data_IF_550685343418
#
_entry.id   IF_550685343418
#
_cell.length_a   1.000
_cell.length_b   1.000
_cell.length_c   1.000
_cell.angle_alpha   90.00
_cell.angle_beta   90.00
_cell.angle_gamma   90.00
#
_symmetry.space_group_name_H-M   'P 1'
#
loop_
_entity.id
_entity.type
_entity.pdbx_description
1 polymer ?
#
# COMPACT_ATOMS: atom_id res chain seq x y z
N UNK A 1 -38.76 -5.77 -16.52
CA UNK A 1 -39.08 -4.65 -15.94
C UNK A 1 -37.89 -3.75 -16.13
N UNK A 2 -37.80 -2.56 -16.72
CA UNK A 2 -37.06 -1.39 -16.67
C UNK A 2 -35.90 -1.49 -14.85
N UNK A 3 -36.89 -1.81 -14.24
CA UNK A 3 -35.71 -2.03 -12.36
C UNK A 3 -35.04 -2.87 -12.68
N UNK A 4 -35.40 -4.07 -13.23
CA UNK A 4 -34.10 -5.45 -13.29
C UNK A 4 -33.06 -4.92 -14.11
N UNK A 5 -32.97 -4.49 -15.71
CA UNK A 5 -32.16 -4.33 -16.30
C UNK A 5 -31.70 -3.13 -15.75
N UNK A 6 -32.11 -1.81 -14.99
CA UNK A 6 -30.97 -1.01 -14.43
C UNK A 6 -30.32 -1.25 -13.49
N UNK A 7 -30.89 -1.88 -12.48
CA UNK A 7 -30.27 -2.64 -11.19
C UNK A 7 -28.75 -3.29 -11.85
N UNK A 8 -28.60 -3.64 -12.55
CA UNK A 8 -27.36 -4.49 -12.97
C UNK A 8 -26.40 -3.46 -12.99
N UNK A 9 -26.79 -2.36 -13.86
CA UNK A 9 -26.06 -0.98 -14.31
C UNK A 9 -25.43 -0.58 -13.23
N UNK A 10 -26.51 -0.09 -12.53
CA UNK A 10 -26.45 0.67 -11.45
C UNK A 10 -25.29 0.21 -10.54
N UNK A 11 -24.88 -1.04 -9.97
CA UNK A 11 -24.46 -1.90 -9.44
C UNK A 11 -23.06 -2.15 -9.87
N UNK A 12 -23.11 -2.18 -11.53
CA UNK A 12 -21.43 -2.27 -12.12
C UNK A 12 -21.15 -0.54 -11.93
N UNK A 13 -21.97 0.64 -12.05
CA UNK A 13 -21.51 1.65 -12.18
C UNK A 13 -20.96 1.78 -10.76
N UNK A 14 -21.51 1.78 -9.31
CA UNK A 14 -20.82 1.74 -8.23
C UNK A 14 -19.55 1.17 -7.74
N UNK A 15 -19.86 -0.27 -8.35
CA UNK A 15 -18.83 -1.10 -8.21
C UNK A 15 -17.23 -0.83 -8.92
N UNK A 16 -17.73 -0.14 -9.99
CA UNK A 16 -16.09 0.57 -10.42
C UNK A 16 -15.60 1.91 -9.54
N UNK A 17 -16.47 2.53 -9.70
CA UNK A 17 -16.49 4.03 -8.74
C UNK A 17 -15.98 4.04 -7.67
N UNK A 18 -15.92 2.41 -7.07
CA UNK A 18 -15.59 2.38 -5.59
C UNK A 18 -14.54 1.66 -5.93
N UNK A 19 -14.02 0.62 -6.81
CA UNK A 19 -12.70 0.79 -7.32
C UNK A 19 -11.53 1.66 -8.07
N UNK A 20 -12.11 2.65 -8.07
CA UNK A 20 -11.30 3.42 -8.72
C UNK A 20 -11.06 5.03 -7.69
N UNK A 21 -11.69 4.93 -7.06
CA UNK A 21 -12.10 6.79 -5.62
C UNK A 21 -11.78 6.08 -4.34
N UNK A 22 -11.82 4.46 -3.95
CA UNK A 22 -11.71 4.37 -2.64
C UNK A 22 -10.69 4.60 -1.96
N UNK A 23 -9.22 4.05 -3.12
CA UNK A 23 -8.07 4.00 -2.49
C UNK A 23 -7.20 5.71 -2.62
N UNK A 24 -6.63 6.19 -1.65
CA UNK A 24 -6.03 7.21 -1.08
C UNK A 24 -4.89 7.24 -2.43
N UNK A 25 -4.20 6.19 -2.61
CA UNK A 25 -3.32 5.99 -3.94
C UNK A 25 -4.27 5.37 -4.66
N UNK A 26 -4.50 5.83 -6.20
CA UNK A 26 -5.66 5.08 -7.26
C UNK A 26 -4.63 3.82 -7.93
N UNK A 27 -5.05 2.53 -7.51
CA UNK A 27 -4.86 0.97 -8.57
C UNK A 27 -5.98 1.24 -9.49
N UNK A 28 -5.43 0.84 -10.78
CA UNK A 28 -5.89 0.22 -11.58
C UNK A 28 -7.05 -0.63 -11.27
N UNK A 29 -8.59 -0.67 -11.98
CA UNK A 29 -9.37 -1.48 -11.73
C UNK A 29 -9.03 -2.91 -12.11
N UNK A 30 -8.04 -3.62 -13.09
CA UNK A 30 -7.71 -4.21 -13.36
C UNK A 30 -7.05 -5.31 -12.10
N UNK A 31 -6.32 -4.58 -11.54
CA UNK A 31 -5.71 -4.72 -10.53
C UNK A 31 -6.34 -5.00 -9.00
N UNK A 32 -7.51 -3.96 -8.75
CA UNK A 32 -7.88 -4.15 -7.80
C UNK A 32 -9.08 -5.59 -7.94
N UNK A 33 -9.34 -5.74 -9.22
CA UNK A 33 -10.18 -7.29 -9.20
C UNK A 33 -8.68 -8.74 -8.84
N UNK A 34 -7.39 -8.54 -9.33
CA UNK A 34 -6.62 -9.17 -9.15
C UNK A 34 -6.82 -9.88 -7.57
N UNK A 35 -6.38 -8.29 -7.06
CA UNK A 35 -6.17 -8.53 -5.18
C UNK A 35 -7.28 -9.34 -4.36
N UNK A 36 -8.66 -9.05 -5.01
CA UNK A 36 -9.83 -9.25 -4.88
C UNK A 36 -10.50 -10.99 -4.87
N UNK A 37 -9.39 -11.37 -5.80
CA UNK A 37 -9.19 -12.82 -6.31
C UNK A 37 -8.20 -12.86 -5.37
N UNK A 38 -7.22 -12.94 -4.96
CA UNK A 38 -5.93 -13.49 -4.18
C UNK A 38 -6.87 -13.50 -2.65
N UNK A 39 -7.27 -12.37 -2.49
CA UNK A 39 -7.81 -12.18 -1.04
C UNK A 39 -8.61 -13.23 -0.59
N UNK A 40 -9.94 -13.63 -1.91
CA UNK A 40 -10.95 -14.43 -1.60
C UNK A 40 -9.93 -16.25 -1.91
N UNK A 41 -9.23 -16.52 -2.71
CA UNK A 41 -8.22 -17.68 -2.67
C UNK A 41 -7.88 -17.50 -1.46
N UNK A 42 -7.22 -16.47 -0.49
CA UNK A 42 -6.29 -16.37 0.30
C UNK A 42 -7.43 -17.03 1.87
N UNK A 43 -8.29 -16.86 2.17
CA UNK A 43 -9.36 -17.06 2.93
C UNK A 43 -10.09 -18.54 2.98
N UNK A 44 -10.63 -19.45 1.33
CA UNK A 44 -10.86 -20.30 1.33
C UNK A 44 -9.53 -21.21 1.86
N UNK A 45 -8.16 -21.16 1.46
CA UNK A 45 -6.90 -21.72 1.75
C UNK A 45 -6.91 -21.77 3.32
N UNK A 46 -7.28 -20.98 3.80
CA UNK A 46 -6.96 -20.55 5.64
C UNK A 46 -8.45 -21.58 6.17
N UNK A 47 -9.40 -21.28 5.66
CA UNK A 47 -10.48 -22.29 6.02
C UNK A 47 -10.15 -24.03 5.73
N UNK A 48 -9.65 -23.95 4.67
CA UNK A 48 -8.82 -25.56 4.62
C UNK A 48 -8.13 -26.00 5.39
N UNK A 49 -7.21 -25.63 4.90
CA UNK A 49 -5.72 -25.59 5.85
C UNK A 49 -5.50 -25.28 7.15
N UNK A 50 -6.28 -24.66 7.81
CA UNK A 50 -6.58 -24.38 9.03
C UNK A 50 -4.95 -22.97 10.07
N UNK A 51 -4.60 -22.60 8.62
CA UNK A 51 -3.40 -21.35 8.89
C UNK A 51 -3.13 -20.70 8.01
N UNK A 52 -2.64 -19.58 8.17
CA UNK A 52 -2.38 -18.32 6.84
C UNK A 52 -1.48 -19.10 5.92
N UNK A 53 -2.05 -18.53 4.75
CA UNK A 53 -1.57 -19.60 3.76
C UNK A 53 0.00 -18.67 3.38
N UNK A 54 1.03 -19.93 2.52
CA UNK A 54 1.88 -18.73 2.25
C UNK A 54 1.78 -18.51 0.96
N UNK A 55 2.61 -17.33 0.05
CA UNK A 55 2.61 -17.26 -1.23
C UNK A 55 2.60 -18.20 -2.13
N UNK A 56 3.72 -19.19 -1.73
CA UNK A 56 3.66 -20.17 -2.50
C UNK A 56 2.28 -21.44 -2.60
N UNK A 57 1.44 -21.17 -1.77
CA UNK A 57 0.49 -22.56 -1.67
C UNK A 57 -0.72 -21.60 -2.47
N UNK A 58 -0.84 -19.86 -2.17
CA UNK A 58 -1.50 -19.10 -2.92
C UNK A 58 -1.63 -18.87 -4.83
N UNK A 59 0.20 -19.24 -5.20
CA UNK A 59 0.72 -19.29 -6.35
C UNK A 59 0.01 -20.80 -6.82
N UNK A 60 -0.08 -22.02 -6.37
CA UNK A 60 -0.69 -22.96 -6.93
C UNK A 60 -1.95 -23.06 -7.07
N UNK A 61 -2.83 -22.57 -5.79
CA UNK A 61 -4.51 -22.48 -6.33
C UNK A 61 -4.55 -21.48 -7.58
N UNK A 62 -3.60 -20.43 -7.69
CA UNK A 62 -4.29 -19.04 -8.99
C UNK A 62 -3.24 -19.43 -9.72
N UNK A 63 -2.68 -20.80 -10.19
CA UNK A 63 -1.85 -20.67 -11.35
C UNK A 63 -0.81 -19.94 -11.64
N UNK A 64 -0.14 -18.84 -10.79
CA UNK A 64 0.46 -17.73 -11.15
C UNK A 64 2.28 -17.73 -10.29
N UNK A 65 2.96 -17.46 -11.03
CA UNK A 65 4.04 -16.77 -10.36
C UNK A 65 4.03 -16.75 -9.00
N UNK A 66 5.21 -16.96 -7.95
CA UNK A 66 5.30 -17.08 -6.54
C UNK A 66 5.12 -15.17 -6.81
N UNK A 67 6.50 -14.36 -7.36
CA UNK A 67 6.42 -13.05 -6.98
C UNK A 67 5.79 -12.34 -7.39
N UNK A 68 4.87 -12.84 -8.31
CA UNK A 68 3.87 -11.92 -8.66
C UNK A 68 2.85 -11.78 -7.72
N UNK A 69 2.43 -13.06 -6.88
CA UNK A 69 1.75 -13.42 -5.70
C UNK A 69 2.20 -11.98 -4.70
N UNK A 70 3.54 -12.26 -3.83
CA UNK A 70 4.25 -11.11 -3.52
C UNK A 70 4.34 -9.74 -3.92
N UNK A 71 4.28 -9.43 -4.66
CA UNK A 71 4.07 -8.33 -5.88
C UNK A 71 2.71 -7.35 -5.37
N UNK A 72 1.79 -8.63 -5.55
CA UNK A 72 0.20 -8.18 -5.64
C UNK A 72 -0.17 -7.95 -3.99
N UNK A 73 0.52 -8.74 -2.93
CA UNK A 73 0.02 -8.60 -1.70
C UNK A 73 0.50 -6.94 -1.25
N UNK A 74 1.91 -6.29 -1.42
CA UNK A 74 2.85 -5.50 -1.44
C UNK A 74 1.52 -4.32 -1.68
N UNK A 75 0.95 -4.56 -2.77
CA UNK A 75 -0.27 -3.71 -3.57
C UNK A 75 -1.23 -3.45 -2.93
N UNK A 76 -1.91 -4.33 -2.00
CA UNK A 76 -2.75 -4.79 -1.27
C UNK A 76 -3.15 -4.01 0.12
N UNK A 77 -1.51 -3.20 0.38
CA UNK A 77 -1.50 -2.86 1.61
C UNK A 77 -2.17 -1.37 1.75
N UNK A 78 -2.71 -1.11 2.84
CA UNK A 78 -3.51 0.36 3.04
C UNK A 78 -1.61 1.19 3.17
N UNK A 79 -2.04 2.57 2.55
CA UNK A 79 -0.61 3.89 3.51
C UNK A 79 -1.08 3.79 4.91
N UNK A 80 -0.74 3.97 5.74
CA UNK A 80 -0.68 4.39 7.26
C UNK A 80 -0.72 5.71 7.50
N UNK A 81 -1.44 6.43 8.22
CA UNK A 81 -1.18 8.11 8.43
C UNK A 81 -0.14 8.24 9.75
N UNK A 82 0.75 8.96 8.85
CA UNK A 82 1.84 9.78 9.63
C UNK A 82 1.19 10.43 10.99
N UNK A 83 -0.06 10.62 10.78
CA UNK A 83 -0.18 11.42 11.95
C UNK A 83 -0.55 10.43 13.31
N UNK A 84 -0.47 9.12 12.84
CA UNK A 84 -0.38 7.73 14.15
C UNK A 84 0.24 8.02 15.24
N UNK A 85 -0.62 8.55 16.58
CA UNK A 85 0.55 8.07 17.53
C UNK A 85 1.13 7.14 17.80
N UNK A 86 2.27 7.12 18.55
CA UNK A 86 3.37 6.10 19.14
C UNK A 86 3.56 6.04 20.10
N UNK A 87 3.30 5.13 21.11
CA UNK A 87 3.66 5.06 22.78
C UNK A 87 2.55 5.27 23.41
N UNK A 88 2.47 5.60 24.73
CA UNK A 88 1.35 5.72 25.42
C UNK A 88 1.28 7.50 25.72
N UNK A 89 2.52 7.97 25.47
CA UNK A 89 2.10 9.67 25.50
C UNK A 89 1.93 10.02 23.45
N UNK A 90 0.76 11.39 24.33
CA UNK A 90 0.08 11.45 22.72
C UNK A 90 1.09 12.18 21.83
N UNK A 91 2.00 12.37 22.06
CA UNK A 91 3.14 13.60 21.98
C UNK A 91 3.48 13.16 20.63
N UNK A 92 3.63 11.90 20.24
CA UNK A 92 4.79 11.19 19.50
C UNK A 92 4.40 10.87 18.18
N UNK A 93 3.82 11.20 17.24
CA UNK A 93 3.68 10.49 15.78
C UNK A 93 4.68 9.72 15.24
N UNK A 94 3.81 9.22 14.05
CA UNK A 94 4.86 8.19 13.22
C UNK A 94 5.83 9.00 12.58
N UNK A 95 5.34 10.17 11.80
CA UNK A 95 5.91 11.09 10.87
C UNK A 95 7.12 11.77 11.95
N UNK A 96 7.15 11.72 13.08
CA UNK A 96 8.66 12.35 13.98
C UNK A 96 9.75 11.42 13.70
N UNK A 97 9.43 9.94 13.34
CA UNK A 97 10.73 8.91 13.44
C UNK A 97 10.82 9.07 11.79
N UNK A 98 10.89 9.85 11.10
CA UNK A 98 11.03 9.68 9.60
C UNK A 98 12.40 10.50 9.04
N UNK A 99 13.47 9.68 8.93
CA UNK A 99 14.40 10.94 8.65
C UNK A 99 13.86 11.78 7.36
N UNK A 100 14.74 12.65 7.30
CA UNK A 100 15.01 13.76 5.85
C UNK A 100 15.94 13.60 5.50
N UNK A 101 16.42 12.39 4.46
CA UNK A 101 17.66 12.54 3.89
C UNK A 101 18.43 13.66 2.75
N UNK A 102 17.23 14.49 2.43
CA UNK A 102 18.07 15.84 1.96
C UNK A 102 18.55 16.84 3.35
N UNK A 103 18.27 17.11 4.18
CA UNK A 103 18.58 17.88 5.30
C UNK A 103 20.06 17.29 5.27
N UNK A 104 20.44 15.98 5.49
CA UNK A 104 22.02 15.64 6.26
C UNK A 104 22.80 16.01 4.87
N UNK A 105 22.42 16.46 3.13
CA UNK A 105 22.91 16.54 2.82
C UNK A 105 23.27 18.20 2.41
N UNK A 106 22.50 18.82 3.07
CA UNK A 106 22.53 20.68 3.23
C UNK A 106 23.17 20.67 4.41
N UNK A 107 23.19 19.92 5.44
CA UNK A 107 24.47 20.31 6.09
C UNK A 107 25.54 20.04 6.07
N UNK A 108 25.78 18.74 5.57
CA UNK A 108 27.25 18.50 4.96
C UNK A 108 27.78 19.56 3.65
N UNK A 109 26.99 20.13 3.45
CA UNK A 109 27.49 21.11 2.10
C UNK A 109 27.52 22.73 2.89
N UNK A 110 26.51 22.83 3.50
CA UNK A 110 27.29 24.17 4.95
C UNK A 110 28.08 23.94 5.44
N UNK A 111 29.05 23.09 6.23
CA UNK A 111 30.29 22.30 6.82
C UNK A 111 31.15 22.27 5.68
N UNK A 112 31.33 22.08 4.62
CA UNK A 112 32.06 22.06 3.56
C UNK A 112 32.42 23.63 3.46
N UNK A 113 31.58 24.23 2.79
CA UNK A 113 31.78 25.82 3.01
C UNK A 113 32.27 26.81 3.29
N UNK A 114 31.97 26.18 4.73
CA UNK A 114 32.79 27.07 5.95
C UNK A 114 33.81 26.41 6.39
N UNK A 115 34.39 25.20 6.27
CA UNK A 115 35.87 25.08 6.24
C UNK A 115 36.47 25.48 5.06
N UNK A 116 35.93 25.54 3.74
CA UNK A 116 36.76 26.00 2.11
C UNK A 116 37.11 27.55 2.42
N UNK A 117 36.16 28.37 3.86
CA UNK A 117 36.97 29.96 3.70
C UNK A 117 38.03 30.00 4.39
N UNK A 118 38.81 30.82 3.43
CA UNK A 118 40.31 31.11 3.87
C UNK A 118 40.43 31.84 5.18
N UNK A 119 40.93 31.51 6.39
CA UNK A 119 41.50 32.38 6.57
C UNK A 119 42.47 33.46 6.11
N UNK A 120 42.42 34.47 6.15
CA UNK A 120 42.71 35.72 5.32
C UNK A 120 41.90 36.94 5.70
N UNK A 121 42.24 37.36 6.97
CA UNK A 121 43.00 38.84 7.49
C UNK A 121 42.83 38.50 8.55
#
# INVERSE_FOLDING_TARGET
KFSTYATWWIRQAITRAIADQARTIRIPVHMVETINKVIRVSRQLLQELGHDPSPEEISEEMNMPVDKVREILKIAQEPVSLETPIGEEEDSHLGDFIPDEGAARCLIYTIETTKAAPAGF
#
